data_IF_637181908934
#
_entry.id   IF_637181908934
#
_cell.length_a   1.000
_cell.length_b   1.000
_cell.length_c   1.000
_cell.angle_alpha   90.00
_cell.angle_beta   90.00
_cell.angle_gamma   90.00
#
_symmetry.space_group_name_H-M   'P 1'
#
loop_
_entity.id
_entity.type
_entity.pdbx_description
1 polymer ?
#
# COMPACT_ATOMS: atom_id res chain seq x y z
N UNK A 1 -6.74 -13.46 -6.91
CA UNK A 1 -7.77 -13.15 -6.19
C UNK A 1 -8.88 -13.84 -7.29
N UNK A 2 -10.08 -13.09 -6.80
CA UNK A 2 -11.45 -14.26 -7.42
C UNK A 2 -11.77 -13.44 -9.10
N UNK A 3 -12.19 -14.06 -9.78
CA UNK A 3 -11.75 -13.84 -11.14
C UNK A 3 -12.36 -12.71 -11.88
N UNK A 4 -13.95 -12.31 -11.19
CA UNK A 4 -14.27 -11.13 -11.11
C UNK A 4 -13.59 -9.77 -10.63
N UNK A 5 -13.29 -9.43 -9.62
CA UNK A 5 -11.88 -8.55 -9.26
C UNK A 5 -11.06 -8.97 -10.13
N UNK A 6 -10.31 -9.66 -10.49
CA UNK A 6 -9.05 -9.60 -11.51
C UNK A 6 -9.95 -8.79 -12.55
N UNK A 7 -10.60 -9.51 -13.22
CA UNK A 7 -11.31 -8.83 -14.86
C UNK A 7 -11.82 -7.41 -14.48
N UNK A 8 -12.10 -6.89 -13.64
CA UNK A 8 -12.64 -5.77 -13.31
C UNK A 8 -11.46 -4.55 -13.19
N UNK A 9 -10.17 -5.37 -12.68
CA UNK A 9 -8.74 -4.69 -12.90
C UNK A 9 -8.05 -4.41 -14.22
N UNK A 10 -8.70 -5.61 -14.92
CA UNK A 10 -7.96 -5.50 -16.37
C UNK A 10 -8.54 -4.75 -17.32
N UNK A 11 -10.21 -4.66 -17.43
CA UNK A 11 -10.53 -4.07 -18.00
C UNK A 11 -10.43 -2.04 -17.58
N UNK A 12 -10.72 -2.06 -16.68
CA UNK A 12 -10.35 -0.02 -15.78
C UNK A 12 -8.78 -0.42 -16.37
N UNK A 13 -8.13 -0.63 -16.22
CA UNK A 13 -6.67 -0.36 -16.17
C UNK A 13 -5.78 -1.27 -17.64
N UNK A 14 -6.20 -1.35 -18.51
CA UNK A 14 -5.86 -1.95 -19.54
C UNK A 14 -4.40 -1.43 -20.23
N UNK A 15 -4.21 -0.42 -20.07
CA UNK A 15 -2.61 0.01 -20.51
C UNK A 15 -1.66 -1.13 -19.76
N UNK A 16 -1.75 -0.67 -18.03
CA UNK A 16 -1.43 -1.58 -17.26
C UNK A 16 -1.13 -3.09 -16.86
N UNK A 17 -2.32 -3.66 -17.71
CA UNK A 17 -2.70 -4.83 -17.34
C UNK A 17 -2.63 -5.45 -18.89
N UNK A 18 -2.34 -4.83 -19.86
CA UNK A 18 -2.15 -5.24 -21.08
C UNK A 18 -1.50 -6.41 -21.47
N UNK A 19 -0.47 -7.14 -20.83
CA UNK A 19 0.01 -8.36 -20.90
C UNK A 19 -1.00 -9.48 -20.93
N UNK A 20 -2.22 -9.39 -19.54
CA UNK A 20 -2.98 -10.05 -18.84
C UNK A 20 -3.52 -11.77 -20.05
N UNK A 21 -3.46 -11.48 -21.73
CA UNK A 21 -4.80 -12.19 -22.34
C UNK A 21 -3.17 -12.68 -23.15
N UNK A 22 -1.78 -12.19 -22.67
CA UNK A 22 -0.83 -12.92 -23.78
C UNK A 22 -0.56 -14.29 -23.96
N UNK A 23 -0.57 -15.41 -25.06
CA UNK A 23 -0.77 -16.42 -24.80
C UNK A 23 1.22 -17.16 -24.70
N UNK A 24 1.58 -16.60 -26.01
CA UNK A 24 3.10 -16.67 -26.06
C UNK A 24 3.63 -14.83 -25.30
N UNK A 25 4.16 -14.74 -24.52
CA UNK A 25 4.90 -14.26 -23.70
C UNK A 25 6.66 -13.67 -23.81
N UNK A 26 7.04 -13.38 -24.47
CA UNK A 26 9.15 -13.63 -23.86
C UNK A 26 9.24 -12.47 -23.36
N UNK A 27 8.38 -11.96 -22.34
CA UNK A 27 8.80 -11.11 -21.44
C UNK A 27 8.43 -11.29 -20.11
N UNK A 28 8.58 -12.84 -19.61
CA UNK A 28 8.22 -13.39 -18.13
C UNK A 28 7.66 -13.13 -17.39
N UNK A 29 6.18 -12.23 -17.82
CA UNK A 29 4.88 -11.74 -16.92
C UNK A 29 4.16 -12.96 -16.89
N UNK A 30 3.61 -13.24 -16.06
CA UNK A 30 3.25 -13.67 -15.19
C UNK A 30 1.56 -13.65 -15.15
N UNK A 31 1.04 -12.62 -15.58
CA UNK A 31 -0.37 -12.01 -15.49
C UNK A 31 -1.56 -13.06 -16.17
N UNK A 32 -0.65 -14.01 -17.05
CA UNK A 32 -1.87 -14.91 -17.85
C UNK A 32 -2.77 -15.85 -16.58
N UNK A 33 -1.46 -15.73 -15.84
CA UNK A 33 -2.15 -16.98 -14.74
C UNK A 33 -3.01 -16.25 -13.58
N UNK A 34 -3.23 -14.79 -13.45
CA UNK A 34 -3.91 -13.68 -12.87
C UNK A 34 -3.43 -13.20 -11.82
N UNK A 35 -4.03 -12.80 -10.78
CA UNK A 35 -3.41 -12.06 -9.65
C UNK A 35 -2.92 -12.84 -8.21
N UNK A 36 -1.82 -13.59 -8.08
CA UNK A 36 -2.01 -14.98 -7.27
C UNK A 36 -1.88 -14.27 -5.47
N UNK A 37 -2.91 -13.58 -5.49
CA UNK A 37 -3.24 -13.12 -4.04
C UNK A 37 -4.53 -13.29 -3.11
N UNK A 38 -5.35 -13.11 -2.15
CA UNK A 38 -6.89 -13.10 -1.85
C UNK A 38 -7.61 -11.72 -2.22
N UNK A 39 -9.06 -11.76 -2.15
CA UNK A 39 -9.58 -10.54 -2.53
C UNK A 39 -9.41 -9.09 -1.38
N UNK A 40 -8.99 -9.25 -0.68
CA UNK A 40 -9.14 -8.16 0.77
C UNK A 40 -8.20 -7.02 0.16
N UNK A 41 -6.70 -7.52 -0.56
CA UNK A 41 -6.28 -6.81 -1.22
C UNK A 41 -6.34 -6.19 -2.47
N UNK A 42 -7.78 -6.52 -3.13
CA UNK A 42 -8.41 -5.38 -3.87
C UNK A 42 -8.45 -4.02 -4.07
N UNK A 43 -8.66 -3.38 -3.10
CA UNK A 43 -9.13 -1.96 -3.13
C UNK A 43 -7.11 -1.26 -2.87
N UNK A 44 -6.30 -1.90 -2.61
CA UNK A 44 -5.05 -1.48 -2.49
C UNK A 44 -4.42 -1.38 -3.81
N UNK A 45 -4.76 -2.59 -4.62
CA UNK A 45 -4.32 -3.10 -6.12
C UNK A 45 -5.05 -1.75 -6.70
N UNK A 46 -6.46 -1.65 -7.12
CA UNK A 46 -7.03 -0.80 -7.72
C UNK A 46 -6.65 0.60 -7.20
N UNK A 47 -6.12 1.36 -6.37
CA UNK A 47 -5.64 2.40 -5.63
C UNK A 47 -4.32 2.38 -6.56
N UNK A 48 -3.58 1.69 -6.83
CA UNK A 48 -2.38 1.53 -7.14
C UNK A 48 -2.18 1.67 -8.28
N UNK A 49 -2.93 0.73 -8.71
CA UNK A 49 -3.29 0.46 -10.68
C UNK A 49 -3.87 2.10 -11.05
N UNK A 50 -4.36 2.80 -10.52
CA UNK A 50 -5.54 3.87 -10.91
C UNK A 50 -3.99 5.32 -11.03
N UNK A 51 -3.02 5.29 -10.13
CA UNK A 51 -2.25 6.14 -9.48
C UNK A 51 -1.10 5.95 -10.65
N UNK A 52 -0.23 4.62 -10.99
CA UNK A 52 0.47 4.08 -11.78
C UNK A 52 -0.50 4.78 -12.94
N UNK A 53 -1.39 4.03 -13.66
CA UNK A 53 -1.55 4.30 -15.20
C UNK A 53 -1.71 6.04 -15.24
N UNK A 54 -2.57 6.89 -14.26
CA UNK A 54 -2.40 8.15 -14.74
C UNK A 54 -1.41 9.04 -14.89
N UNK A 55 -0.28 7.93 -14.32
CA UNK A 55 1.30 8.65 -14.03
C UNK A 55 1.93 8.32 -15.34
N UNK A 56 2.22 6.94 -15.75
CA UNK A 56 3.50 6.34 -16.44
C UNK A 56 2.64 5.40 -17.08
N UNK A 57 2.03 5.41 -18.37
CA UNK A 57 1.44 4.53 -19.51
C UNK A 57 2.67 3.23 -20.00
N UNK A 58 3.80 3.70 -19.91
CA UNK A 58 4.65 2.69 -19.93
C UNK A 58 4.96 1.49 -19.51
N UNK A 59 4.37 1.77 -18.15
CA UNK A 59 4.39 0.89 -16.77
C UNK A 59 3.74 -0.11 -16.96
N UNK A 60 3.89 -1.43 -16.96
CA UNK A 60 3.32 -2.61 -16.88
C UNK A 60 3.32 -3.40 -15.37
N UNK A 61 1.98 -4.11 -15.62
CA UNK A 61 2.39 -5.10 -14.33
C UNK A 61 2.66 -6.36 -14.84
N UNK A 62 3.98 -7.44 -14.27
CA UNK A 62 4.50 -8.29 -14.31
C UNK A 62 3.87 -9.40 -13.74
N UNK A 63 3.60 -9.52 -12.36
CA UNK A 63 3.21 -10.10 -11.82
C UNK A 63 2.62 -9.37 -10.47
N UNK A 64 1.67 -9.96 -9.37
CA UNK A 64 0.93 -9.62 -8.50
C UNK A 64 0.60 -10.86 -7.51
N UNK A 65 1.61 -11.12 -6.45
CA UNK A 65 1.15 -12.30 -5.69
C UNK A 65 1.32 -11.69 -4.55
N UNK A 66 0.83 -12.80 -3.22
CA UNK A 66 1.65 -12.38 -2.04
C UNK A 66 2.59 -13.23 -1.62
N UNK A 67 3.67 -13.09 -0.47
CA UNK A 67 4.46 -13.12 -0.27
C UNK A 67 4.79 -13.14 1.35
N UNK A 68 4.93 -13.70 2.21
CA UNK A 68 5.38 -13.76 3.06
C UNK A 68 4.54 -12.87 3.98
N UNK A 69 3.26 -13.17 4.16
CA UNK A 69 2.53 -12.37 4.84
C UNK A 69 1.78 -10.82 3.80
N UNK A 70 2.54 -10.19 2.69
CA UNK A 70 2.26 -9.14 1.81
C UNK A 70 2.51 -9.54 0.36
N UNK A 71 1.95 -8.10 0.15
CA UNK A 71 2.32 -8.13 -1.41
C UNK A 71 3.08 -8.05 -1.94
N UNK A 72 3.26 -8.63 -3.41
CA UNK A 72 4.58 -8.05 -3.91
C UNK A 72 4.20 -7.90 -4.93
N UNK A 73 4.21 -7.03 -5.90
CA UNK A 73 4.33 -6.46 -6.92
C UNK A 73 5.47 -5.90 -7.75
N UNK A 74 5.29 -6.79 -8.79
CA UNK A 74 6.25 -6.49 -10.09
C UNK A 74 5.93 -5.77 -11.29
N UNK A 75 6.77 -5.16 -11.58
CA UNK A 75 6.53 -3.77 -12.73
C UNK A 75 7.88 -3.43 -14.11
N UNK A 76 7.54 -3.80 -14.83
CA UNK A 76 8.46 -3.26 -16.26
C UNK A 76 8.21 -2.46 -17.35
N UNK A 77 8.82 -1.26 -17.02
CA UNK A 77 8.97 0.04 -17.82
C UNK A 77 9.08 0.82 -17.21
N UNK A 78 8.83 1.09 -15.73
CA UNK A 78 9.49 2.32 -14.64
C UNK A 78 10.58 2.02 -13.84
N UNK A 79 10.98 1.57 -14.36
CA UNK A 79 12.24 1.29 -13.26
C UNK A 79 13.43 2.21 -12.99
N UNK A 80 12.99 3.34 -13.90
CA UNK A 80 13.78 4.69 -13.51
C UNK A 80 12.59 5.64 -12.94
N UNK A 81 11.11 5.27 -12.65
CA UNK A 81 9.96 5.89 -12.26
C UNK A 81 10.35 6.28 -10.54
N UNK A 82 10.83 7.47 -10.03
CA UNK A 82 10.85 6.98 -8.38
C UNK A 82 9.42 7.02 -7.92
N UNK A 83 8.60 7.99 -8.79
CA UNK A 83 6.91 7.84 -8.15
C UNK A 83 6.19 6.86 -7.98
N UNK A 84 6.48 6.25 -9.07
CA UNK A 84 5.96 5.05 -9.28
C UNK A 84 6.30 3.81 -8.15
N UNK A 85 7.40 3.52 -8.33
CA UNK A 85 8.53 2.73 -7.18
C UNK A 85 7.69 3.52 -5.63
N UNK A 86 7.50 4.78 -5.34
CA UNK A 86 6.63 5.56 -4.27
C UNK A 86 5.63 4.65 -3.79
N UNK A 87 4.89 4.74 -4.61
CA UNK A 87 3.17 4.16 -4.98
C UNK A 87 3.78 2.50 -4.51
N UNK A 88 4.06 1.90 -5.49
CA UNK A 88 4.23 0.19 -5.46
C UNK A 88 4.82 -0.42 -4.18
N UNK A 89 5.49 0.59 -3.44
CA UNK A 89 6.41 0.61 -2.17
C UNK A 89 5.27 0.67 -0.93
N UNK A 90 4.39 1.67 -1.09
CA UNK A 90 3.35 2.14 -0.13
C UNK A 90 1.71 0.80 0.16
N UNK A 91 2.11 0.48 -1.58
CA UNK A 91 1.02 -0.43 -1.70
C UNK A 91 1.61 -2.01 -1.17
N UNK A 92 2.76 -2.32 -1.30
CA UNK A 92 3.09 -3.64 -0.28
C UNK A 92 3.12 -3.31 1.13
N UNK A 93 3.79 -1.82 1.51
CA UNK A 93 4.16 -1.67 2.83
C UNK A 93 2.41 -1.76 3.73
N UNK A 94 1.26 -1.15 2.95
CA UNK A 94 0.00 -1.10 3.48
C UNK A 94 -0.51 -2.65 3.41
N UNK A 95 -0.25 -3.66 2.53
CA UNK A 95 -0.49 -4.36 2.66
C UNK A 95 -0.69 -5.42 3.76
N UNK A 96 0.45 -5.61 4.85
CA UNK A 96 0.86 -5.90 6.39
C UNK A 96 -0.05 -5.39 6.98
N UNK A 97 -0.81 -4.42 6.49
CA UNK A 97 -1.74 -4.09 7.82
C UNK A 97 -3.29 -4.00 7.51
N UNK A 98 -3.01 -4.74 6.20
CA UNK A 98 -4.45 -5.29 5.69
C UNK A 98 -5.05 -6.71 5.63
N UNK A 99 -5.88 -7.32 5.94
CA UNK A 99 -6.42 -8.53 5.88
C UNK A 99 -6.64 -8.80 4.07
N UNK A 100 -5.89 -9.75 4.22
CA UNK A 100 -5.70 -10.35 2.67
C UNK A 100 -6.68 -11.02 2.20
N UNK A 101 -7.97 -11.30 3.20
CA UNK A 101 -9.46 -12.20 2.74
C UNK A 101 -10.06 -10.62 2.52
N UNK A 102 -10.26 -9.86 3.46
CA UNK A 102 -11.47 -9.35 3.51
C UNK A 102 -11.16 -7.41 3.46
N UNK A 103 -9.48 -6.88 3.81
CA UNK A 103 -9.74 -5.63 3.52
C UNK A 103 -9.65 -5.02 4.75
N UNK A 104 -10.22 -5.38 5.64
CA UNK A 104 -9.83 -4.73 7.19
C UNK A 104 -9.14 -4.64 7.88
N UNK A 105 -8.95 -3.91 8.66
CA UNK A 105 -7.30 -3.64 9.38
C UNK A 105 -7.21 -5.20 10.38
N UNK A 106 -5.96 -5.86 9.67
CA UNK A 106 -4.79 -6.97 10.01
C UNK A 106 -3.56 -6.93 10.30
N UNK A 107 -3.31 -7.82 11.02
CA UNK A 107 -2.05 -8.00 11.70
C UNK A 107 -1.20 -9.24 10.77
N UNK A 108 -0.08 -9.23 10.69
CA UNK A 108 0.54 -10.59 10.85
C UNK A 108 0.53 -11.63 11.25
N UNK A 109 0.04 -12.64 10.91
CA UNK A 109 -0.13 -14.19 11.92
C UNK A 109 0.48 -15.19 11.24
N UNK A 110 1.32 -16.07 11.49
CA UNK A 110 2.47 -16.89 11.48
C UNK A 110 1.78 -18.51 11.86
N UNK A 111 1.24 -19.34 10.97
CA UNK A 111 1.84 -20.99 11.72
C UNK A 111 2.49 -22.14 10.62
N UNK A 112 1.84 -22.24 9.60
CA UNK A 112 2.82 -22.89 9.09
C UNK A 112 3.56 -21.71 7.47
N UNK A 113 2.86 -21.16 7.35
CA UNK A 113 3.25 -20.08 6.34
C UNK A 113 2.73 -18.66 7.45
N UNK A 114 3.24 -17.02 6.69
CA UNK A 114 2.50 -16.24 6.94
C UNK A 114 1.84 -15.73 6.12
N UNK A 115 0.21 -14.98 7.20
CA UNK A 115 -0.61 -14.26 6.41
C UNK A 115 -0.76 -13.13 6.77
N UNK A 116 -1.43 -11.87 6.24
CA UNK A 116 -1.66 -10.94 7.15
C UNK A 116 -3.58 -11.03 7.28
N UNK A 117 -3.86 -11.24 8.70
CA UNK A 117 -5.04 -11.22 8.72
C UNK A 117 -6.02 -10.16 9.51
N UNK A 118 -7.43 -10.03 9.67
CA UNK A 118 -7.75 -9.60 10.79
C UNK A 118 -8.12 -10.61 11.85
N UNK A 119 -8.61 -10.18 12.96
CA UNK A 119 -8.74 -11.18 13.98
C UNK A 119 -9.52 -12.22 13.56
N UNK A 120 -10.57 -11.91 12.85
CA UNK A 120 -12.37 -13.05 12.74
C UNK A 120 -11.42 -14.17 11.33
N UNK A 121 -10.19 -13.57 10.81
CA UNK A 121 -10.02 -14.52 9.84
C UNK A 121 -8.82 -15.58 10.40
N UNK A 122 -8.28 -14.87 11.27
CA UNK A 122 -6.71 -15.40 12.08
C UNK A 122 -8.01 -16.28 12.74
N UNK A 123 -8.54 -16.24 13.59
CA UNK A 123 -9.37 -17.14 14.79
C UNK A 123 -10.04 -18.40 13.51
N UNK A 124 -10.67 -17.83 12.47
CA UNK A 124 -11.05 -19.46 11.45
C UNK A 124 -10.41 -20.25 11.20
N UNK A 125 -9.03 -19.57 10.51
CA UNK A 125 -8.06 -20.48 9.88
C UNK A 125 -7.09 -20.64 11.45
N UNK A 126 -6.81 -20.94 12.24
CA UNK A 126 -6.95 -21.12 13.44
C UNK A 126 -5.05 -21.07 12.92
N UNK A 127 -4.77 -19.38 12.81
CA UNK A 127 -3.42 -18.62 12.27
C UNK A 127 -3.37 -17.95 13.81
N UNK A 128 -2.06 -17.66 14.25
CA UNK A 128 -1.28 -17.07 15.80
C UNK A 128 -0.49 -15.85 15.31
N UNK A 129 -1.50 -14.98 15.84
CA UNK A 129 -0.42 -13.52 15.72
C UNK A 129 0.69 -13.69 15.70
N UNK A 130 1.78 -13.00 14.90
CA UNK A 130 3.43 -13.54 14.97
C UNK A 130 3.80 -12.38 15.76
N UNK A 131 3.31 -11.32 16.20
CA UNK A 131 3.63 -9.85 16.97
C UNK A 131 2.61 -9.48 17.18
N UNK A 132 2.87 -8.83 18.58
CA UNK A 132 1.96 -7.54 19.42
C UNK A 132 1.52 -6.68 18.08
N UNK A 133 -0.56 -6.63 18.19
CA UNK A 133 -0.77 -5.48 17.14
C UNK A 133 0.18 -4.61 17.20
N UNK A 134 0.25 -3.65 15.81
CA UNK A 134 0.91 -2.55 16.07
C UNK A 134 0.62 -1.51 17.22
N UNK A 135 1.21 -1.34 18.08
CA UNK A 135 1.06 0.50 18.60
C UNK A 135 2.13 0.92 17.77
N UNK A 136 2.02 1.93 17.29
CA UNK A 136 2.71 3.36 17.12
C UNK A 136 4.16 2.78 17.83
N UNK A 137 5.04 2.43 17.08
CA UNK A 137 6.77 2.56 17.62
C UNK A 137 6.43 3.92 18.56
N UNK A 138 6.78 4.09 19.69
CA UNK A 138 6.93 5.14 20.77
C UNK A 138 8.12 6.08 19.99
N UNK A 139 9.45 5.24 19.44
CA UNK A 139 10.30 5.33 19.27
C UNK A 139 10.56 5.93 17.24
N UNK A 140 9.44 6.17 16.68
CA UNK A 140 9.16 6.28 15.53
C UNK A 140 10.00 7.65 15.32
N UNK A 141 9.89 8.62 16.10
CA UNK A 141 10.75 10.28 16.42
C UNK A 141 12.59 9.50 16.40
N UNK A 142 12.42 8.43 17.23
CA UNK A 142 14.36 8.10 17.05
C UNK A 142 14.55 7.41 16.12
N UNK A 143 13.90 6.92 15.12
CA UNK A 143 14.40 6.34 13.74
C UNK A 143 14.36 7.13 12.99
N UNK A 144 13.49 8.39 12.60
CA UNK A 144 13.49 8.65 11.38
C UNK A 144 14.66 9.89 11.53
N UNK A 145 15.30 9.93 12.85
CA UNK A 145 16.29 11.15 12.60
C UNK A 145 15.39 12.59 11.99
N UNK A 146 16.28 13.65 11.94
CA UNK A 146 16.02 15.27 11.88
C UNK A 146 15.48 15.01 10.09
N UNK A 147 15.20 13.88 9.52
CA UNK A 147 14.70 13.41 7.98
C UNK A 147 13.02 13.52 8.17
N UNK A 148 12.13 13.45 9.37
CA UNK A 148 10.54 13.85 9.21
C UNK A 148 10.41 14.20 10.46
N UNK A 149 10.31 15.77 10.23
CA UNK A 149 9.49 16.28 11.21
C UNK A 149 8.07 16.45 11.56
N UNK A 150 7.41 15.59 12.01
CA UNK A 150 6.06 15.41 12.15
C UNK A 150 5.40 16.88 12.81
N UNK A 151 4.34 16.87 13.15
CA UNK A 151 3.86 18.34 13.45
C UNK A 151 3.17 18.10 14.82
N UNK A 152 3.85 19.35 15.66
CA UNK A 152 3.77 18.98 17.11
C UNK A 152 2.08 18.35 18.08
N UNK A 153 0.98 18.01 17.27
CA UNK A 153 -0.26 17.62 17.38
C UNK A 153 -0.41 17.67 15.96
N UNK A 154 -1.08 16.56 15.91
CA UNK A 154 -2.14 16.04 14.77
C UNK A 154 -3.22 15.46 15.13
N UNK A 155 -4.34 15.45 14.93
CA UNK A 155 -5.93 14.43 14.82
C UNK A 155 -6.10 13.85 13.50
N UNK A 156 -6.54 12.50 13.94
CA UNK A 156 -6.65 11.30 13.03
C UNK A 156 -7.48 10.86 13.37
N UNK A 157 -8.31 10.16 12.71
CA UNK A 157 -9.35 9.10 12.79
C UNK A 157 -8.55 7.46 12.81
N UNK A 158 -9.34 7.14 13.89
CA UNK A 158 -8.70 5.84 14.76
C UNK A 158 -8.28 5.06 13.64
N UNK A 159 -9.49 4.50 12.51
CA UNK A 159 -9.27 3.74 11.56
C UNK A 159 -8.17 4.25 10.22
N UNK A 160 -7.69 5.56 10.56
CA UNK A 160 -6.57 5.98 9.56
C UNK A 160 -4.75 5.73 10.04
N UNK A 161 -4.72 5.59 11.37
CA UNK A 161 -3.73 5.51 11.87
C UNK A 161 -2.60 4.01 11.80
N UNK A 162 -3.41 3.24 11.45
CA UNK A 162 -2.16 2.23 11.06
C UNK A 162 -1.79 2.72 9.37
N UNK A 163 -2.41 3.84 8.41
CA UNK A 163 -2.23 3.89 7.09
C UNK A 163 -0.91 4.59 7.57
N UNK A 164 -0.89 5.94 8.01
CA UNK A 164 0.07 6.67 8.60
C UNK A 164 1.15 6.27 9.36
N UNK A 165 1.13 5.04 10.39
CA UNK A 165 2.25 4.47 10.44
C UNK A 165 2.89 3.63 9.67
N UNK A 166 2.21 3.07 8.77
CA UNK A 166 3.13 2.35 7.84
C UNK A 166 3.60 3.55 6.49
N UNK A 167 3.20 5.07 6.39
CA UNK A 167 3.95 6.08 5.76
C UNK A 167 4.66 6.17 6.45
N UNK A 168 5.49 6.46 7.82
CA UNK A 168 5.99 6.64 8.71
C UNK A 168 7.30 5.68 8.90
N UNK A 169 7.03 4.73 8.76
CA UNK A 169 7.94 3.53 8.63
C UNK A 169 8.54 3.73 7.44
N UNK A 170 7.68 3.09 6.82
CA UNK A 170 8.19 3.28 4.99
C UNK A 170 9.30 4.53 4.65
N UNK A 171 9.39 5.65 5.36
CA UNK A 171 9.61 6.64 5.09
C UNK A 171 11.19 6.66 6.18
N UNK A 172 10.93 6.09 7.37
CA UNK A 172 12.21 5.78 8.07
C UNK A 172 12.85 4.90 7.57
N UNK A 173 12.64 4.02 7.10
CA UNK A 173 13.29 2.32 6.19
C UNK A 173 14.32 3.71 4.82
N UNK A 174 13.81 4.69 4.48
CA UNK A 174 14.61 4.78 3.20
C UNK A 174 15.09 6.21 3.84
N UNK A 175 14.96 6.96 4.80
CA UNK A 175 15.34 8.02 5.44
C UNK A 175 16.84 8.40 4.91
N UNK A 176 18.11 7.66 5.44
CA UNK A 176 19.28 7.50 4.86
C UNK A 176 19.52 7.80 3.68
N UNK A 177 18.89 7.38 2.87
CA UNK A 177 19.24 7.83 1.17
C UNK A 177 18.67 9.23 0.96
N UNK A 178 17.77 9.75 1.58
CA UNK A 178 16.58 11.11 1.37
C UNK A 178 17.99 12.16 2.05
N UNK A 179 18.43 11.72 3.25
CA UNK A 179 19.77 12.66 3.92
C UNK A 179 20.50 12.53 3.04
N UNK A 180 21.24 11.72 2.72
CA UNK A 180 22.43 11.35 1.84
C UNK A 180 22.70 12.94 0.44
N UNK A 181 20.93 12.79 -0.29
CA UNK A 181 20.68 13.58 -1.16
C UNK A 181 20.44 15.24 -0.93
N UNK A 182 20.47 15.39 0.31
CA UNK A 182 20.09 17.13 1.04
C UNK A 182 18.50 17.06 1.14
N UNK A 183 17.69 16.61 0.33
CA UNK A 183 16.04 15.79 0.57
C UNK A 183 15.59 15.94 1.65
N UNK A 184 14.91 17.04 2.17
CA UNK A 184 14.11 17.05 3.24
C UNK A 184 12.99 17.18 3.21
N UNK A 185 11.74 16.66 3.78
CA UNK A 185 9.67 16.17 3.55
C UNK A 185 9.80 17.01 4.90
N UNK A 186 9.21 18.09 4.75
CA UNK A 186 8.93 18.93 5.91
C UNK A 186 6.73 18.85 5.80
N UNK A 187 6.47 17.72 7.17
CA UNK A 187 4.94 17.60 6.98
C UNK A 187 4.72 18.48 7.07
N UNK A 188 3.59 19.97 6.66
CA UNK A 188 3.03 21.16 7.21
C UNK A 188 1.77 20.68 8.11
N UNK A 189 1.17 19.45 7.62
CA UNK A 189 -0.33 19.39 8.16
C UNK A 189 -0.83 17.93 7.56
N UNK A 190 -1.04 17.73 8.56
CA UNK A 190 -2.03 16.01 8.55
C UNK A 190 -3.72 16.20 9.35
N UNK A 191 -4.25 15.62 8.85
CA UNK A 191 -5.99 16.38 9.78
C UNK A 191 -6.43 15.38 8.76
N UNK A 192 -7.95 14.85 9.34
CA UNK A 192 -9.02 14.01 9.19
C UNK A 192 -10.55 15.42 8.78
N UNK A 193 -10.64 15.37 7.34
CA UNK A 193 -11.69 16.41 7.29
C UNK A 193 -12.70 15.27 6.30
N UNK A 194 -14.20 15.66 6.90
CA UNK A 194 -15.10 15.30 6.14
C UNK A 194 -15.02 14.06 4.85
N UNK A 195 -14.20 12.98 5.75
CA UNK A 195 -14.25 11.41 5.11
C UNK A 195 -12.77 11.46 4.26
N UNK A 196 -12.22 12.73 4.20
CA UNK A 196 -10.74 12.63 3.66
C UNK A 196 -9.37 12.83 4.32
N UNK A 197 -8.35 12.02 4.40
CA UNK A 197 -7.09 12.32 5.08
C UNK A 197 -6.36 13.24 3.81
N UNK A 198 -5.65 14.50 4.41
CA UNK A 198 -5.12 15.00 3.81
C UNK A 198 -3.86 15.40 4.78
N UNK A 199 -2.64 15.23 3.64
CA UNK A 199 -1.74 15.62 3.92
C UNK A 199 -0.54 16.74 3.29
N UNK A 200 -0.57 17.55 4.13
CA UNK A 200 0.32 19.02 3.61
C UNK A 200 1.83 18.72 3.76
N UNK A 201 2.49 18.51 2.75
CA UNK A 201 4.00 18.63 3.17
C UNK A 201 5.26 19.73 1.62
N UNK A 202 6.03 19.90 1.97
CA UNK A 202 7.02 20.52 1.46
C UNK A 202 8.18 19.70 1.13
N UNK A 203 8.73 19.50 -0.01
CA UNK A 203 9.58 19.06 -1.27
C UNK A 203 8.96 18.55 -2.21
N UNK A 204 10.28 17.71 -3.52
CA UNK A 204 10.08 17.44 -4.49
C UNK A 204 10.31 16.21 -4.80
N UNK A 205 10.67 15.44 -3.79
CA UNK A 205 11.29 13.70 -3.84
C UNK A 205 10.02 13.06 -4.37
N UNK A 206 10.13 12.87 -5.56
CA UNK A 206 9.42 11.67 -6.15
C UNK A 206 8.70 10.31 -5.67
N UNK A 207 9.78 9.70 -5.21
CA UNK A 207 9.30 8.33 -4.39
C UNK A 207 8.83 9.01 -3.16
N UNK A 208 8.88 10.27 -2.27
CA UNK A 208 8.21 10.53 -1.45
C UNK A 208 6.33 10.67 -1.35
N UNK A 209 6.56 11.72 -2.83
CA UNK A 209 5.00 12.04 -3.13
C UNK A 209 4.20 11.12 -3.62
N UNK A 210 4.71 10.09 -4.10
CA UNK A 210 4.18 8.32 -4.99
C UNK A 210 3.87 7.89 -3.70
N UNK A 211 4.02 7.67 -2.55
CA UNK A 211 3.60 7.24 -1.21
C UNK A 211 2.53 7.90 -0.36
N UNK A 212 2.93 9.32 -0.45
CA UNK A 212 1.48 9.99 0.32
C UNK A 212 0.55 9.84 -0.54
N UNK A 213 0.75 9.75 -2.11
CA UNK A 213 -0.82 9.87 -2.71
C UNK A 213 -1.19 8.50 -3.14
N UNK A 214 -0.35 7.41 -2.56
CA UNK A 214 -0.88 6.23 -2.58
C UNK A 214 -2.00 6.46 -1.08
N UNK A 215 -1.11 6.72 0.02
CA UNK A 215 -1.94 6.68 1.53
C UNK A 215 -3.43 7.28 1.45
N UNK A 216 -3.12 8.73 1.41
CA UNK A 216 -4.29 9.67 0.47
C UNK A 216 -5.37 8.81 0.13
N UNK A 217 -5.17 8.53 -1.26
CA UNK A 217 -6.44 7.55 -2.20
C UNK A 217 -6.52 6.36 -1.46
N UNK A 218 -5.98 5.68 -0.79
CA UNK A 218 -6.62 4.49 -0.08
C UNK A 218 -7.06 4.68 1.14
N UNK A 219 -6.71 5.81 1.48
CA UNK A 219 -7.75 6.23 2.99
C UNK A 219 -9.21 6.50 2.89
N UNK A 220 -9.72 6.68 1.19
CA UNK A 220 -10.92 6.99 0.12
C UNK A 220 -11.85 5.28 0.58
N UNK A 221 -11.01 4.61 0.67
CA UNK A 221 -11.48 2.89 0.58
C UNK A 221 -11.32 2.58 1.88
N UNK A 222 -11.12 3.22 3.02
CA UNK A 222 -10.93 2.73 4.33
C UNK A 222 -11.87 3.28 5.17
N UNK A 223 -12.91 3.19 6.03
CA UNK A 223 -13.61 3.63 6.99
C UNK A 223 -12.44 4.23 8.24
N UNK A 224 -12.80 5.40 8.05
CA UNK A 224 -12.28 6.57 9.10
C UNK A 224 -12.15 5.98 10.28
N UNK A 225 -13.00 5.67 11.04
CA UNK A 225 -13.39 5.07 12.44
C UNK A 225 -13.02 3.60 12.79
N UNK A 226 -13.34 2.85 12.22
CA UNK A 226 -12.76 1.37 11.84
C UNK A 226 -11.60 1.41 11.19
N UNK A 227 -11.36 1.67 10.96
CA UNK A 227 -10.54 0.96 9.74
C UNK A 227 -10.54 -0.09 8.66
N UNK A 228 -11.92 -0.53 8.84
CA UNK A 228 -12.16 -1.30 7.91
C UNK A 228 -12.66 -1.04 6.27
N UNK A 229 -12.23 -1.78 5.64
CA UNK A 229 -12.27 -1.66 4.21
C UNK A 229 -13.74 -1.46 3.83
N UNK A 230 -14.02 -0.12 2.83
CA UNK A 230 -15.33 0.64 2.56
C UNK A 230 -15.85 -1.21 1.48
N UNK A 231 -17.23 -1.04 1.10
CA UNK A 231 -17.43 -1.75 0.20
C UNK A 231 -16.87 -1.51 -0.98
N UNK A 232 -17.35 -2.15 -1.89
CA UNK A 232 -16.54 -2.31 -3.53
C UNK A 232 -17.99 -1.47 -3.99
N UNK A 233 -17.81 0.02 -4.24
CA UNK A 233 -19.01 0.29 -5.24
C UNK A 233 -18.94 -0.58 -6.24
N UNK A 234 -20.22 -0.91 -6.92
CA UNK A 234 -20.33 -1.34 -8.47
C UNK A 234 -20.80 -0.42 -9.22
#
# INVERSE_FOLDING_TARGET
>A
MNKFLEQYLFDKYPTLYRRHNLIHDESNSLLRWGLSCDNGWFHLIDVMSELIEAHDLRAEIVEVKQKMGGLRVYLSGPEKSHYVNGIRVMAESLSYRTCEICGNLGTLHKRIGVKTLCERHGLIQGMMPWRSPHGVDQNINNRTGDILELPDKYWIDYGWAPLLEALFESLADHGPRLYQQGQTIHFERIESTEGDLLIDYTGDHKWVMGQIDMVMRYAQRVDETSGDAKPVEQ
#
